data_IF_044494928005
#
_entry.id   IF_044494928005
#
_cell.length_a   1.000
_cell.length_b   1.000
_cell.length_c   1.000
_cell.angle_alpha   90.00
_cell.angle_beta   90.00
_cell.angle_gamma   90.00
#
_symmetry.space_group_name_H-M   'P 1'
#
loop_
_entity.id
_entity.type
_entity.pdbx_description
1 polymer ?
#
# COMPACT_ATOMS: atom_id res chain seq x y z
N UNK A 1 18.65 -21.72 5.07
CA UNK A 1 17.51 -21.63 5.75
C UNK A 1 17.35 -20.89 7.35
N UNK A 2 17.55 -19.61 6.91
CA UNK A 2 17.08 -18.80 7.86
C UNK A 2 16.12 -17.42 6.95
N UNK A 3 15.06 -16.95 7.63
CA UNK A 3 14.48 -15.67 6.90
C UNK A 3 13.04 -15.77 6.21
N UNK A 4 12.16 -16.37 7.26
CA UNK A 4 10.49 -16.27 7.10
C UNK A 4 9.60 -16.26 8.55
N UNK A 5 10.48 -16.20 9.64
CA UNK A 5 9.36 -16.46 10.72
C UNK A 5 9.12 -15.36 11.72
N UNK A 6 9.76 -13.84 10.75
CA UNK A 6 8.65 -12.30 11.41
C UNK A 6 8.29 -11.65 10.61
N UNK A 7 7.42 -12.85 9.64
CA UNK A 7 6.16 -11.95 9.19
C UNK A 7 4.75 -11.71 10.36
N UNK A 8 4.26 -10.48 10.74
CA UNK A 8 3.07 -9.98 11.79
C UNK A 8 2.13 -10.93 11.16
N UNK A 9 1.44 -11.95 11.71
CA UNK A 9 0.14 -12.45 11.08
C UNK A 9 -0.72 -11.63 10.96
N UNK A 10 -1.31 -11.69 9.50
CA UNK A 10 -2.21 -10.66 8.69
C UNK A 10 -3.63 -10.48 9.55
N UNK A 11 -3.39 -11.22 10.29
CA UNK A 11 -4.99 -11.38 10.87
C UNK A 11 -6.06 -10.58 12.52
N UNK A 12 -5.28 -10.23 13.12
CA UNK A 12 -5.76 -9.48 14.08
C UNK A 12 -5.12 -7.71 14.40
N UNK A 13 -4.30 -7.10 13.83
CA UNK A 13 -4.14 -5.77 13.81
C UNK A 13 -4.18 -5.07 12.86
N UNK A 14 -4.27 -5.50 11.33
CA UNK A 14 -4.29 -4.68 10.56
C UNK A 14 -5.67 -4.97 9.69
N UNK A 15 -7.19 -4.70 10.48
CA UNK A 15 -8.73 -4.60 10.04
C UNK A 15 -8.53 -2.82 9.36
N UNK A 16 -9.34 -2.61 7.88
CA UNK A 16 -9.18 -1.31 7.76
C UNK A 16 -10.50 -0.33 8.73
N UNK A 17 -11.17 -0.96 9.48
CA UNK A 17 -12.20 -0.45 10.21
C UNK A 17 -11.37 -0.08 11.12
N UNK A 18 -10.71 -0.42 11.85
CA UNK A 18 -9.90 0.12 13.06
C UNK A 18 -9.00 1.23 12.96
N UNK A 19 -8.68 1.69 11.59
CA UNK A 19 -8.31 2.82 11.26
C UNK A 19 -9.39 3.91 10.39
N UNK A 20 -10.50 3.55 10.47
CA UNK A 20 -11.31 4.81 10.42
C UNK A 20 -11.61 5.10 11.52
N UNK A 21 -11.98 4.95 12.53
CA UNK A 21 -12.42 5.03 13.74
C UNK A 21 -11.58 5.92 14.90
N UNK A 22 -10.48 5.90 14.51
CA UNK A 22 -9.56 6.32 15.41
C UNK A 22 -9.09 8.34 15.71
N UNK A 23 -9.61 8.73 14.31
CA UNK A 23 -9.39 9.92 14.09
C UNK A 23 -7.92 10.18 13.31
N UNK A 24 -8.19 11.15 13.37
CA UNK A 24 -6.75 12.00 12.60
C UNK A 24 -5.92 12.63 13.43
N UNK A 25 -4.62 12.33 13.65
CA UNK A 25 -3.55 13.14 14.52
C UNK A 25 -3.80 14.29 13.84
N UNK A 26 -3.21 15.48 14.56
CA UNK A 26 -3.43 17.22 14.28
C UNK A 26 -2.15 17.48 13.06
N UNK A 27 -1.37 16.22 12.36
CA UNK A 27 -1.05 16.37 10.63
C UNK A 27 -1.66 15.97 9.81
N UNK A 28 -3.17 15.40 9.97
CA UNK A 28 -3.75 14.37 9.55
C UNK A 28 -3.79 13.24 9.22
N UNK A 29 -2.77 12.69 9.78
CA UNK A 29 -2.18 11.22 9.52
C UNK A 29 -3.12 10.36 10.78
N UNK A 30 -4.08 9.16 10.00
CA UNK A 30 -4.53 8.14 10.66
C UNK A 30 -4.09 7.76 12.17
N UNK A 31 -4.64 8.10 13.55
CA UNK A 31 -4.23 7.95 14.33
C UNK A 31 -3.90 6.63 14.86
N UNK A 32 -4.25 5.32 13.95
CA UNK A 32 -4.26 3.99 14.55
C UNK A 32 -3.13 3.31 13.56
N UNK A 33 -2.38 3.83 12.71
CA UNK A 33 -1.21 3.91 12.14
C UNK A 33 0.26 3.16 13.00
N UNK A 34 0.51 1.91 13.16
CA UNK A 34 1.41 1.93 13.82
C UNK A 34 3.12 3.12 13.52
N UNK A 35 3.42 3.55 15.01
CA UNK A 35 4.55 4.56 14.64
C UNK A 35 5.77 4.06 13.53
N UNK A 36 5.91 3.14 13.06
CA UNK A 36 6.94 2.53 12.42
C UNK A 36 6.46 2.79 11.05
N UNK A 37 5.49 2.61 10.05
CA UNK A 37 4.57 2.96 9.29
C UNK A 37 4.63 4.27 9.15
N UNK A 38 3.73 5.56 9.94
CA UNK A 38 3.89 6.25 9.86
C UNK A 38 5.24 7.07 9.69
N UNK A 39 5.68 6.89 10.22
CA UNK A 39 7.66 7.29 10.35
C UNK A 39 7.78 6.93 8.55
N UNK A 40 7.53 5.49 8.13
CA UNK A 40 8.28 5.39 6.52
C UNK A 40 7.11 6.00 5.65
N UNK A 41 5.78 6.35 5.95
CA UNK A 41 4.89 6.89 5.23
C UNK A 41 5.46 8.51 4.77
N UNK A 42 5.58 9.33 6.18
CA UNK A 42 6.48 10.19 5.97
C UNK A 42 7.37 10.20 5.00
N UNK A 43 8.26 9.41 5.73
CA UNK A 43 9.41 10.04 4.74
C UNK A 43 9.52 9.42 3.26
N UNK A 44 8.50 8.74 2.96
CA UNK A 44 8.11 8.57 0.97
C UNK A 44 7.71 9.72 0.74
N UNK A 45 6.64 10.97 1.38
CA UNK A 45 6.14 11.83 1.11
C UNK A 45 7.43 12.61 0.78
N UNK A 46 8.64 12.85 1.49
CA UNK A 46 9.78 13.51 1.53
C UNK A 46 10.54 13.54 0.52
N UNK A 47 10.57 12.45 -0.40
CA UNK A 47 11.21 11.47 -1.34
C UNK A 47 11.04 12.67 -2.36
N UNK A 48 12.30 13.21 -3.02
CA UNK A 48 12.80 14.36 -4.09
C UNK A 48 11.49 13.60 -5.28
N UNK A 49 11.05 14.75 -6.00
CA UNK A 49 10.16 14.89 -7.12
C UNK A 49 10.06 13.75 -8.19
N UNK A 50 11.92 13.48 -8.80
CA UNK A 50 12.41 12.21 -9.55
C UNK A 50 12.57 11.06 -9.49
N UNK A 51 12.58 11.36 -7.50
CA UNK A 51 13.34 10.01 -7.06
C UNK A 51 12.25 8.78 -7.29
N UNK A 52 12.82 7.67 -7.69
CA UNK A 52 12.28 6.44 -8.01
C UNK A 52 11.85 6.05 -6.28
N UNK A 53 10.87 5.37 -6.09
CA UNK A 53 10.02 4.80 -5.04
C UNK A 53 10.02 3.37 -4.89
N UNK A 54 9.15 3.21 -6.13
CA UNK A 54 8.68 1.63 -6.21
C UNK A 54 8.88 1.72 -7.92
N UNK A 55 8.53 -0.14 -8.23
CA UNK A 55 8.29 -0.49 -9.60
C UNK A 55 7.50 -1.70 -9.68
N UNK A 56 6.28 -1.32 -10.26
CA UNK A 56 5.58 -3.09 -9.72
C UNK A 56 5.62 -3.14 -12.16
N UNK A 57 5.99 -4.56 -11.67
CA UNK A 57 5.96 -4.85 -13.73
C UNK A 57 5.46 -4.95 -14.17
N UNK A 58 3.77 -5.02 -13.61
CA UNK A 58 2.50 -4.87 -14.51
C UNK A 58 1.51 -4.16 -13.83
N UNK A 59 1.06 -3.14 -14.74
CA UNK A 59 -0.06 -2.30 -14.54
C UNK A 59 -1.01 -3.11 -14.98
N UNK A 60 -2.77 -2.09 -14.86
CA UNK A 60 -3.41 -2.39 -15.68
C UNK A 60 -3.08 -2.74 -17.21
N UNK A 61 -3.08 -4.29 -17.71
CA UNK A 61 -2.56 -4.18 -19.03
C UNK A 61 -1.54 -4.15 -19.59
N UNK A 62 -0.72 -4.76 -18.61
CA UNK A 62 1.04 -5.10 -18.68
C UNK A 62 2.04 -3.91 -18.94
N UNK A 63 1.59 -2.68 -18.68
CA UNK A 63 2.40 -1.58 -18.87
C UNK A 63 2.97 -1.44 -17.19
N UNK A 64 4.48 -1.33 -17.35
CA UNK A 64 5.17 -1.05 -15.84
C UNK A 64 4.42 0.04 -15.10
N UNK A 65 4.20 -0.03 -13.82
CA UNK A 65 3.94 1.45 -12.93
C UNK A 65 4.95 1.48 -12.79
N UNK A 66 5.78 2.74 -12.47
CA UNK A 66 6.65 3.18 -11.69
C UNK A 66 6.16 4.98 -11.01
N UNK A 67 6.35 4.30 -9.22
CA UNK A 67 6.13 5.19 -8.50
C UNK A 67 7.26 6.02 -8.50
N UNK A 68 7.21 7.72 -8.38
CA UNK A 68 8.10 8.34 -8.11
C UNK A 68 8.07 9.46 -6.68
N UNK A 69 8.67 10.06 -6.22
CA UNK A 69 8.66 10.93 -5.38
C UNK A 69 7.07 11.64 -5.49
N UNK A 70 7.08 12.49 -6.69
CA UNK A 70 6.15 13.13 -6.62
C UNK A 70 4.61 12.54 -6.59
N UNK A 71 4.82 11.49 -7.03
CA UNK A 71 2.67 10.84 -6.89
C UNK A 71 2.95 10.39 -5.47
N UNK A 72 4.06 9.86 -4.09
CA UNK A 72 3.89 10.11 -2.84
C UNK A 72 3.53 11.34 -2.49
N UNK A 73 3.78 12.63 -2.79
CA UNK A 73 3.02 13.42 -2.31
C UNK A 73 1.52 13.75 -2.41
N UNK A 74 1.42 13.26 -3.37
CA UNK A 74 -0.35 13.10 -3.85
C UNK A 74 -0.79 12.05 -3.07
N UNK A 75 -0.48 11.54 -1.64
CA UNK A 75 -0.97 10.83 -0.39
C UNK A 75 -0.97 11.61 0.71
N UNK A 76 -1.00 12.82 0.55
CA UNK A 76 -1.10 13.79 1.35
C UNK A 76 -2.31 14.57 1.63
N UNK A 77 -3.02 14.59 3.20
CA UNK A 77 -4.01 14.97 2.75
C UNK A 77 -4.56 16.37 2.12
N UNK A 78 -6.35 15.99 1.74
CA UNK A 78 -6.60 16.99 0.82
C UNK A 78 -6.20 17.50 -0.40
N UNK A 79 -5.47 16.13 -0.75
CA UNK A 79 -5.11 15.48 -2.40
C UNK A 79 -5.86 14.30 -3.17
N UNK A 80 -5.92 14.86 -4.52
CA UNK A 80 -6.52 13.94 -5.21
C UNK A 80 -5.01 13.12 -5.23
N UNK A 81 -5.57 11.45 -5.61
CA UNK A 81 -5.15 10.59 -6.40
C UNK A 81 -4.54 11.08 -7.46
N UNK A 82 -3.13 10.00 -8.08
CA UNK A 82 -2.97 10.10 -9.58
C UNK A 82 -3.26 8.50 -9.77
N UNK A 83 -2.96 8.49 -11.42
CA UNK A 83 -3.27 7.22 -12.09
C UNK A 83 -2.21 6.37 -11.44
N UNK A 84 -1.03 6.57 -11.41
CA UNK A 84 0.72 6.02 -10.88
C UNK A 84 -0.19 5.27 -9.74
N UNK A 85 -0.66 5.71 -9.06
CA UNK A 85 -0.76 5.43 -7.24
C UNK A 85 -1.94 4.70 -7.26
N UNK A 86 -3.14 4.93 -8.14
CA UNK A 86 -4.65 3.49 -7.90
C UNK A 86 -3.98 2.93 -8.59
N UNK A 87 -3.49 2.50 -9.86
CA UNK A 87 -2.61 1.39 -10.35
C UNK A 87 -1.76 0.54 -10.07
N UNK A 88 -1.13 1.26 -9.29
CA UNK A 88 -0.67 0.71 -8.03
C UNK A 88 -0.87 -0.62 -7.07
N UNK A 89 -1.87 0.27 -6.41
CA UNK A 89 -2.90 -0.30 -5.76
C UNK A 89 -3.32 -1.28 -5.98
N UNK A 90 -4.06 -1.22 -7.24
CA UNK A 90 -4.79 -2.37 -7.68
C UNK A 90 -4.04 -3.41 -8.08
N UNK A 91 -2.51 -3.18 -8.51
CA UNK A 91 -1.57 -4.22 -8.54
C UNK A 91 -1.31 -5.32 -7.42
N UNK A 92 -1.40 -4.04 -6.68
CA UNK A 92 -1.10 -4.78 -4.93
C UNK A 92 -2.41 -5.94 -4.42
N UNK A 93 -3.35 -5.24 -4.70
CA UNK A 93 -4.64 -6.18 -4.59
C UNK A 93 -4.82 -7.11 -5.24
N UNK A 94 -4.43 -7.56 -6.89
CA UNK A 94 -3.79 -8.91 -7.65
C UNK A 94 -2.92 -9.68 -7.27
N UNK A 95 -2.07 -9.38 -6.73
CA UNK A 95 -0.91 -10.13 -6.09
C UNK A 95 -0.97 -10.51 -4.93
N UNK A 96 -1.86 -10.04 -3.78
CA UNK A 96 -2.42 -10.28 -2.79
C UNK A 96 -3.57 -11.83 -3.11
N UNK A 97 -4.07 -11.24 -3.85
CA UNK A 97 -5.36 -12.26 -4.09
C UNK A 97 -4.94 -13.66 -4.36
N UNK A 98 -3.81 -13.49 -5.80
CA UNK A 98 -3.20 -14.38 -6.26
C UNK A 98 -2.66 -15.48 -5.16
N UNK A 99 -2.26 -14.61 -4.23
CA UNK A 99 -1.47 -15.97 -2.97
C UNK A 99 -2.72 -16.61 -2.20
N UNK A 100 -3.68 -15.84 -2.20
CA UNK A 100 -4.51 -16.59 -1.48
C UNK A 100 -5.41 -17.44 -1.95
N UNK A 101 -5.56 -16.78 -2.86
CA UNK A 101 -6.14 -18.00 -3.96
C UNK A 101 -5.57 -19.63 -4.08
N UNK A 102 -3.90 -19.29 -4.53
CA UNK A 102 -3.25 -20.28 -4.36
C UNK A 102 -2.74 -21.07 -3.14
N UNK A 103 -3.35 -20.47 -1.83
CA UNK A 103 -3.41 -20.94 -0.41
C UNK A 103 -4.50 -21.82 -0.28
N UNK A 104 -5.98 -21.14 -1.05
CA UNK A 104 -7.34 -21.79 -0.87
C UNK A 104 -7.74 -21.71 -1.89
N UNK A 105 -8.52 -23.37 -2.41
CA UNK A 105 -8.74 -23.96 -3.93
C UNK A 105 -9.70 -23.89 -3.64
N UNK A 106 -10.56 -23.03 -2.77
CA UNK A 106 -12.38 -22.79 -2.59
C UNK A 106 -12.09 -21.27 -2.92
N UNK A 107 -11.37 -20.27 -2.86
CA UNK A 107 -11.30 -18.79 -2.82
C UNK A 107 -11.35 -18.63 -4.25
N UNK A 108 -12.31 -17.77 -4.99
CA UNK A 108 -12.69 -17.49 -6.07
C UNK A 108 -11.70 -16.29 -6.42
N UNK A 109 -11.08 -16.24 -7.94
CA UNK A 109 -10.11 -14.63 -7.84
C UNK A 109 -10.90 -13.30 -7.91
N UNK A 110 -10.34 -12.49 -7.17
CA UNK A 110 -11.30 -11.02 -7.36
C UNK A 110 -10.35 -10.40 -8.30
N UNK A 111 -11.32 -10.24 -9.31
CA UNK A 111 -10.88 -9.32 -10.42
C UNK A 111 -11.39 -7.52 -9.95
N UNK A 112 -10.75 -6.94 -9.39
CA UNK A 112 -10.69 -6.07 -9.41
C UNK A 112 -9.86 -5.28 -9.99
#
# INVERSE_FOLDING_TARGET
DQGYADRPSLDDDYTFDKWIDAGTADDGFPSGIPQGDSTRIKSAWATAENAKVDVAPEGVGGSGITLLGKHMARLRPGRWLVDEVINMYMYLLQKRDNVLCGENASRLPNYY
#
